data_IF_499751183762
#
_entry.id   IF_499751183762
#
_cell.length_a   1.000
_cell.length_b   1.000
_cell.length_c   1.000
_cell.angle_alpha   90.00
_cell.angle_beta   90.00
_cell.angle_gamma   90.00
#
_symmetry.space_group_name_H-M   'P 1'
#
loop_
_entity.id
_entity.type
_entity.pdbx_description
1 polymer ?
#
# COMPACT_ATOMS: atom_id res chain seq x y z
N UNK A 1 17.30 15.42 25.70
CA UNK A 1 16.36 14.40 24.81
C UNK A 1 15.98 13.71 25.77
N UNK A 2 15.41 12.76 25.76
CA UNK A 2 14.27 11.69 26.51
C UNK A 2 13.89 10.95 25.47
N UNK A 3 13.82 9.76 25.74
CA UNK A 3 13.59 8.72 25.17
C UNK A 3 12.53 7.66 25.64
N UNK A 4 11.14 7.27 24.61
CA UNK A 4 10.04 6.71 25.58
C UNK A 4 10.90 5.12 24.98
N UNK A 5 10.87 4.39 26.61
CA UNK A 5 11.35 3.22 26.82
C UNK A 5 10.36 2.04 25.69
N UNK A 6 9.17 2.18 25.82
CA UNK A 6 7.83 1.45 25.38
C UNK A 6 8.13 1.27 23.76
N UNK A 7 8.61 2.17 23.34
CA UNK A 7 8.79 2.50 21.66
C UNK A 7 10.12 2.59 21.27
N UNK A 8 11.29 2.02 21.86
CA UNK A 8 12.18 1.83 21.98
C UNK A 8 13.52 0.47 21.33
N UNK A 9 13.82 -0.02 20.10
CA UNK A 9 13.88 -1.30 20.19
C UNK A 9 15.54 -1.51 19.60
N UNK A 10 16.34 -2.32 20.52
CA UNK A 10 17.44 -1.93 20.37
C UNK A 10 17.93 -3.96 20.40
N UNK A 11 19.30 -4.13 20.21
CA UNK A 11 20.06 -5.36 19.46
C UNK A 11 19.22 -6.22 18.52
N UNK A 12 18.19 -5.63 17.62
CA UNK A 12 17.63 -6.49 16.44
C UNK A 12 17.88 -7.01 15.28
N UNK A 13 17.73 -7.73 14.54
CA UNK A 13 18.10 -7.87 13.38
C UNK A 13 17.21 -6.92 12.24
N UNK A 14 16.03 -6.76 12.45
CA UNK A 14 15.55 -5.52 11.54
C UNK A 14 14.24 -4.96 12.72
N UNK A 15 13.62 -4.36 12.34
CA UNK A 15 12.48 -3.35 12.69
C UNK A 15 11.70 -2.81 11.72
N UNK A 16 10.64 -1.80 12.08
CA UNK A 16 10.20 -1.21 11.95
C UNK A 16 10.73 0.36 12.00
N UNK A 17 10.40 1.50 11.10
CA UNK A 17 11.03 2.54 10.95
C UNK A 17 10.79 3.73 10.05
N UNK A 18 10.04 4.56 10.24
CA UNK A 18 9.39 5.66 9.08
C UNK A 18 8.38 4.99 8.77
N UNK A 19 7.75 4.00 8.98
CA UNK A 19 6.38 3.28 8.19
C UNK A 19 7.36 2.09 7.06
N UNK A 20 8.67 1.87 7.15
CA UNK A 20 9.08 0.92 6.53
C UNK A 20 9.64 -0.26 7.42
N UNK A 21 9.91 -1.58 6.81
CA UNK A 21 10.28 -2.38 7.48
C UNK A 21 11.82 -2.75 7.08
N UNK A 22 12.85 -2.31 8.35
CA UNK A 22 14.49 -2.26 8.06
C UNK A 22 14.82 -3.91 8.87
N UNK A 23 15.73 -4.55 7.35
CA UNK A 23 16.04 -5.90 7.57
C UNK A 23 17.70 -5.73 7.20
N UNK A 24 18.44 -7.04 7.51
CA UNK A 24 19.89 -7.02 7.13
C UNK A 24 19.77 -7.34 5.99
N UNK A 25 18.89 -7.22 4.59
CA UNK A 25 18.99 -7.80 3.11
C UNK A 25 18.49 -5.71 2.91
N UNK A 26 18.07 -5.41 3.58
CA UNK A 26 17.22 -3.87 2.91
C UNK A 26 16.58 -3.14 3.40
N UNK A 27 15.85 -2.43 2.61
CA UNK A 27 14.48 -2.06 3.29
C UNK A 27 13.12 -2.82 2.20
N UNK A 28 12.19 -3.24 3.10
CA UNK A 28 10.95 -4.54 2.95
C UNK A 28 10.19 -3.71 2.97
N UNK A 29 9.14 -3.89 2.17
CA UNK A 29 7.72 -3.65 2.09
C UNK A 29 7.29 -3.64 3.91
N UNK A 30 6.33 -3.00 4.24
CA UNK A 30 5.67 -3.21 5.34
C UNK A 30 4.51 -3.91 5.38
N UNK A 31 4.52 -5.39 6.11
CA UNK A 31 3.81 -6.15 5.88
C UNK A 31 2.23 -6.04 6.32
N UNK A 32 1.89 -4.60 7.41
CA UNK A 32 0.59 -4.33 7.96
C UNK A 32 0.33 -3.30 6.69
N UNK A 33 0.77 -2.46 5.96
CA UNK A 33 0.35 -1.58 4.84
C UNK A 33 0.07 -3.06 3.80
N UNK A 34 0.51 -3.58 3.37
CA UNK A 34 0.15 -4.77 2.47
C UNK A 34 -0.80 -5.52 2.63
N UNK A 35 -0.85 -6.11 4.13
CA UNK A 35 -2.14 -6.68 4.29
C UNK A 35 -3.49 -5.73 4.49
N UNK A 36 -3.39 -4.66 4.86
CA UNK A 36 -4.66 -3.76 5.00
C UNK A 36 -4.87 -3.76 3.93
N UNK A 37 -4.61 -3.69 2.53
CA UNK A 37 -5.03 -3.96 0.97
C UNK A 37 -5.46 -5.02 0.48
N UNK A 38 -4.33 -6.48 0.88
CA UNK A 38 -4.62 -7.59 1.12
C UNK A 38 -6.51 -7.72 0.92
N UNK A 39 -6.52 -7.18 2.74
CA UNK A 39 -7.85 -7.53 2.98
C UNK A 39 -8.78 -6.89 2.97
N UNK A 40 -8.81 -5.73 2.13
CA UNK A 40 -9.45 -4.67 1.88
C UNK A 40 -10.86 -5.65 0.60
N UNK A 41 -11.80 -4.96 0.93
CA UNK A 41 -13.25 -5.38 -0.45
C UNK A 41 -13.08 -4.21 -1.37
N UNK A 42 -13.48 -4.90 -2.56
CA UNK A 42 -13.69 -3.53 -3.85
C UNK A 42 -14.39 -2.92 -2.92
N UNK A 43 -13.41 -1.37 -3.55
CA UNK A 43 -14.24 -0.20 -3.10
C UNK A 43 -15.64 -0.23 -3.89
N UNK A 44 -16.80 0.53 -2.88
CA UNK A 44 -18.37 0.55 -3.58
C UNK A 44 -18.13 1.91 -3.11
N UNK A 45 -17.49 2.95 -2.84
CA UNK A 45 -17.54 4.69 -2.94
C UNK A 45 -16.03 4.96 -3.27
N UNK A 46 -16.00 6.68 -3.44
CA UNK A 46 -15.30 7.45 -3.79
C UNK A 46 -14.22 7.55 -2.74
N UNK A 47 -14.72 7.86 -1.17
CA UNK A 47 -13.67 7.66 -0.32
C UNK A 47 -13.00 6.34 -0.06
N UNK A 48 -13.44 5.25 -0.39
CA UNK A 48 -12.77 4.07 -0.11
C UNK A 48 -11.64 3.98 -1.24
N UNK A 49 -12.17 4.05 -2.24
CA UNK A 49 -10.65 4.34 -3.53
C UNK A 49 -9.72 5.76 -2.86
N UNK A 50 -10.30 6.48 -2.41
CA UNK A 50 -8.90 7.67 -1.95
C UNK A 50 -8.42 7.14 -0.43
N UNK A 51 -9.38 6.28 -0.45
CA UNK A 51 -8.35 5.27 1.52
C UNK A 51 -7.15 4.16 0.46
N UNK A 52 -8.08 3.38 -0.64
CA UNK A 52 -6.82 2.72 -1.73
C UNK A 52 -6.58 2.97 -1.88
N UNK A 53 -6.59 4.37 -2.77
CA UNK A 53 -4.83 5.26 -3.53
C UNK A 53 -3.85 5.60 -2.14
N UNK A 54 -4.22 6.07 -1.30
CA UNK A 54 -3.52 7.32 -0.36
C UNK A 54 -2.98 5.26 0.11
N UNK A 55 -3.39 4.05 0.31
CA UNK A 55 -2.55 3.24 0.55
C UNK A 55 -1.59 2.41 -0.36
N UNK A 56 -2.29 2.34 -1.97
CA UNK A 56 -0.83 2.38 -2.93
C UNK A 56 0.11 3.86 -3.11
N UNK A 57 0.21 4.53 -2.73
CA UNK A 57 1.04 5.36 -2.93
C UNK A 57 1.79 5.28 -1.11
N UNK A 58 1.21 4.96 -0.87
CA UNK A 58 2.64 4.75 0.46
C UNK A 58 3.19 3.26 0.31
N UNK A 59 2.92 2.76 -0.63
CA UNK A 59 3.98 1.48 -1.19
C UNK A 59 4.36 1.78 -2.24
N UNK A 60 4.35 3.48 -3.26
CA UNK A 60 4.62 3.51 -4.60
C UNK A 60 6.56 3.23 -4.86
N UNK A 61 7.53 3.13 -3.69
CA UNK A 61 9.01 2.80 -3.70
C UNK A 61 8.83 1.65 -4.76
N UNK A 62 7.99 0.39 -3.72
CA UNK A 62 7.69 -1.24 -3.98
C UNK A 62 6.98 -1.71 -5.64
N UNK A 63 6.44 -0.60 -5.74
CA UNK A 63 5.43 -0.89 -7.14
C UNK A 63 5.84 -0.19 -8.45
N UNK A 64 6.92 -1.09 -9.11
CA UNK A 64 7.12 -0.88 -10.17
C UNK A 64 5.60 0.26 -11.69
N UNK A 65 5.79 1.23 -11.80
CA UNK A 65 5.38 1.62 -12.78
C UNK A 65 3.71 1.82 -12.24
N UNK A 66 3.74 2.23 -10.89
CA UNK A 66 2.35 2.34 -9.68
C UNK A 66 0.89 3.23 -11.16
N UNK A 67 1.60 4.41 -11.08
CA UNK A 67 0.45 5.42 -12.02
C UNK A 67 0.53 5.13 -13.19
N UNK A 68 0.58 3.64 -13.74
CA UNK A 68 0.23 3.11 -15.15
C UNK A 68 -0.77 2.12 -14.92
N UNK A 69 -0.60 1.16 -13.49
CA UNK A 69 -1.57 0.32 -12.99
C UNK A 69 -2.33 0.50 -12.38
N UNK A 70 -2.27 1.26 -11.96
CA UNK A 70 -3.46 2.29 -10.88
C UNK A 70 -4.16 3.24 -11.94
N UNK A 71 -4.09 3.36 -12.52
CA UNK A 71 -4.51 4.76 -13.75
C UNK A 71 -6.19 4.42 -13.79
N UNK A 72 -6.37 2.87 -14.28
CA UNK A 72 -7.98 2.29 -14.20
C UNK A 72 -8.48 3.19 -12.41
N UNK A 73 -8.04 3.08 -11.53
CA UNK A 73 -8.19 3.42 -9.88
C UNK A 73 -8.35 5.00 -9.76
N UNK A 74 -7.08 5.80 -10.40
CA UNK A 74 -7.03 7.03 -10.48
C UNK A 74 -8.07 7.81 -10.90
N UNK A 75 -8.67 7.57 -11.85
CA UNK A 75 -9.32 8.17 -13.01
C UNK A 75 -11.01 7.96 -12.22
N UNK A 76 -11.46 7.90 -11.48
CA UNK A 76 -12.77 7.24 -10.06
C UNK A 76 -11.97 8.33 -9.65
N UNK A 77 -10.84 9.30 -9.03
CA UNK A 77 -10.74 9.92 -8.21
C UNK A 77 -11.18 11.42 -8.87
N UNK A 78 -11.11 11.55 -9.75
CA UNK A 78 -11.16 12.91 -10.66
C UNK A 78 -12.80 12.90 -11.38
N UNK A 79 -13.65 11.55 -11.47
CA UNK A 79 -14.94 11.73 -11.36
C UNK A 79 -16.17 11.45 -10.58
N UNK A 80 -15.73 12.56 -9.48
CA UNK A 80 -16.68 11.90 -8.49
C UNK A 80 -17.73 12.01 -8.37
N UNK A 81 -18.60 12.31 -9.29
CA UNK A 81 -20.11 12.11 -9.63
C UNK A 81 -20.73 11.06 -10.61
N UNK A 82 -19.82 10.26 -11.40
CA UNK A 82 -19.96 9.09 -12.28
C UNK A 82 -19.26 8.35 -11.18
N UNK A 83 -19.22 8.29 -10.52
CA UNK A 83 -18.68 6.73 -9.42
C UNK A 83 -19.34 5.25 -10.22
N UNK A 84 -18.33 4.40 -10.55
CA UNK A 84 -18.73 3.54 -11.17
C UNK A 84 -17.31 2.17 -10.99
N UNK A 85 -17.31 1.92 -10.40
CA UNK A 85 -16.11 0.69 -9.57
C UNK A 85 -16.25 -0.20 -10.93
N UNK A 86 -15.76 0.04 -12.35
CA UNK A 86 -15.86 -1.25 -13.57
C UNK A 86 -14.95 -2.38 -13.47
N UNK A 87 -15.05 -3.27 -14.50
CA UNK A 87 -14.21 -4.30 -14.20
C UNK A 87 -12.75 -4.45 -14.22
N UNK A 88 -12.30 -3.64 -14.70
CA UNK A 88 -10.47 -3.07 -15.12
C UNK A 88 -10.20 -2.18 -13.62
N UNK A 89 -11.20 -1.88 -12.93
CA UNK A 89 -10.66 -1.34 -11.65
C UNK A 89 -10.45 -2.63 -10.95
N UNK A 90 -11.75 -3.55 -11.00
CA UNK A 90 -10.95 -4.32 -9.98
C UNK A 90 -10.41 -5.68 -10.80
N UNK A 91 -9.78 -5.63 -11.77
CA UNK A 91 -8.41 -6.19 -12.43
C UNK A 91 -7.41 -5.69 -11.82
N UNK A 92 -7.40 -4.41 -12.34
CA UNK A 92 -6.46 -3.44 -11.28
C UNK A 92 -6.07 -3.62 -9.52
N UNK A 93 -6.84 -3.47 -8.88
CA UNK A 93 -7.14 -3.69 -7.75
C UNK A 93 -6.73 -5.52 -7.56
N UNK A 94 -7.14 -6.53 -7.91
CA UNK A 94 -6.83 -7.73 -7.92
C UNK A 94 -5.52 -8.19 -8.06
N UNK A 95 -4.75 -7.57 -9.16
CA UNK A 95 -3.53 -7.55 -9.50
C UNK A 95 -2.49 -6.86 -8.48
N UNK A 96 -3.10 -5.99 -7.92
CA UNK A 96 -2.07 -5.52 -6.90
C UNK A 96 -2.23 -6.50 -5.39
N UNK A 97 -3.27 -7.19 -5.41
CA UNK A 97 -3.29 -7.59 -4.38
C UNK A 97 -2.75 -8.74 -4.10
N UNK A 98 -2.53 -9.58 -5.44
CA UNK A 98 -1.40 -10.69 -5.79
C UNK A 98 0.17 -10.01 -6.06
N UNK A 99 0.44 -8.79 -6.23
CA UNK A 99 1.61 -8.56 -6.43
C UNK A 99 2.21 -8.29 -4.87
N UNK A 100 1.39 -7.92 -4.10
CA UNK A 100 1.26 -7.42 -2.64
C UNK A 100 1.38 -8.50 -1.52
N UNK A 101 1.30 -10.24 -2.36
CA UNK A 101 1.37 -11.36 -1.36
C UNK A 101 3.18 -11.55 -1.54
N UNK A 102 3.60 -10.88 -2.50
CA UNK A 102 4.98 -11.30 -2.36
C UNK A 102 6.10 -9.97 -1.70
N UNK A 103 6.81 -10.21 -0.85
CA UNK A 103 7.36 -9.17 0.05
C UNK A 103 8.53 -8.98 -1.26
N UNK A 104 8.97 -7.29 -1.11
CA UNK A 104 9.85 -6.70 -1.90
C UNK A 104 10.55 -5.71 -1.33
N UNK A 105 11.79 -5.63 -1.80
CA UNK A 105 13.47 -5.25 -1.37
C UNK A 105 13.61 -4.22 -1.65
N UNK A 106 13.81 -3.28 -1.13
CA UNK A 106 14.84 -1.96 -2.04
C UNK A 106 16.48 -2.23 -1.82
#
# INVERSE_FOLDING_TARGET
MRLNPEKCVFGVQGGKFLGFMITSRGIETNPEKCKAIIQMQSPQTVKEVQRLAGRLVSLSRFIPKLAEKAGPIFTLLRKPKDFQWTDRCEEAFRSFKTFLTTPSIL
#
